data_IF_007337283717
#
_entry.id   IF_007337283717
#
_cell.length_a   1.000
_cell.length_b   1.000
_cell.length_c   1.000
_cell.angle_alpha   90.00
_cell.angle_beta   90.00
_cell.angle_gamma   90.00
#
_symmetry.space_group_name_H-M   'P 1'
#
loop_
_entity.id
_entity.type
_entity.pdbx_description
1 polymer ?
#
# COMPACT_ATOMS: atom_id res chain seq x y z
N UNK A 1 -27.77 7.82 -1.05
CA UNK A 1 -27.65 7.95 -2.36
C UNK A 1 -27.65 9.20 -3.14
N UNK A 2 -28.55 9.69 -3.34
CA UNK A 2 -28.87 11.00 -4.08
C UNK A 2 -28.02 12.16 -4.11
N UNK A 3 -27.84 12.52 -2.47
CA UNK A 3 -26.83 13.44 -2.09
C UNK A 3 -25.02 13.10 -3.00
N UNK A 4 -24.74 11.47 -2.85
CA UNK A 4 -23.56 11.27 -2.74
C UNK A 4 -23.59 11.18 -4.92
N UNK A 5 -24.79 10.59 -5.60
CA UNK A 5 -24.77 10.85 -6.76
C UNK A 5 -23.96 11.77 -7.56
N UNK A 6 -24.58 13.45 -7.39
CA UNK A 6 -23.69 14.08 -7.84
C UNK A 6 -22.28 14.40 -7.69
N UNK A 7 -21.77 14.33 -6.19
CA UNK A 7 -20.18 14.45 -6.32
C UNK A 7 -19.84 13.04 -7.05
N UNK A 8 -20.15 11.92 -6.68
CA UNK A 8 -19.56 10.84 -7.62
C UNK A 8 -19.33 10.82 -9.16
N UNK A 9 -20.31 11.44 -10.06
CA UNK A 9 -20.58 11.51 -10.77
C UNK A 9 -19.74 12.61 -11.90
N UNK A 10 -19.20 13.47 -11.11
CA UNK A 10 -18.06 14.43 -11.27
C UNK A 10 -16.62 13.97 -11.32
N UNK A 11 -16.86 12.86 -10.39
CA UNK A 11 -15.57 12.07 -9.92
C UNK A 11 -14.94 11.14 -11.06
N UNK A 12 -16.23 10.47 -11.43
CA UNK A 12 -15.74 9.65 -12.20
C UNK A 12 -15.86 10.08 -14.15
N UNK A 13 -15.89 11.26 -14.20
CA UNK A 13 -15.25 11.90 -15.72
C UNK A 13 -16.24 11.35 -16.76
N UNK A 14 -17.40 10.69 -16.10
CA UNK A 14 -18.29 9.45 -17.47
C UNK A 14 -18.32 10.62 -18.89
N UNK A 15 -17.66 9.62 -19.85
CA UNK A 15 -18.30 10.10 -21.16
C UNK A 15 -19.59 10.19 -21.38
N UNK A 16 -20.28 10.59 -22.38
CA UNK A 16 -21.52 11.23 -22.99
C UNK A 16 -22.35 9.28 -23.74
N UNK A 17 -21.52 8.80 -24.24
CA UNK A 17 -21.36 7.19 -24.62
C UNK A 17 -21.32 6.18 -23.68
N UNK A 18 -20.89 6.48 -22.44
CA UNK A 18 -20.85 5.60 -21.16
C UNK A 18 -22.09 5.77 -19.77
N UNK A 19 -22.92 6.97 -20.53
CA UNK A 19 -24.16 6.90 -19.80
C UNK A 19 -24.89 5.90 -18.77
N UNK A 20 -24.98 4.98 -19.64
CA UNK A 20 -25.86 3.40 -19.84
C UNK A 20 -25.18 3.06 -18.65
N UNK A 21 -24.19 2.46 -19.01
CA UNK A 21 -23.12 2.05 -18.31
C UNK A 21 -23.11 2.33 -16.85
N UNK A 22 -23.19 4.11 -16.44
CA UNK A 22 -22.92 5.04 -15.59
C UNK A 22 -24.27 4.47 -14.84
N UNK A 23 -25.23 4.43 -15.34
CA UNK A 23 -26.44 3.99 -14.74
C UNK A 23 -26.37 2.64 -14.16
N UNK A 24 -26.24 1.82 -14.80
CA UNK A 24 -25.99 0.56 -14.22
C UNK A 24 -25.35 0.12 -12.94
N UNK A 25 -23.75 1.01 -13.15
CA UNK A 25 -23.26 0.89 -12.04
C UNK A 25 -23.41 1.60 -10.52
N UNK A 26 -24.43 2.69 -10.61
CA UNK A 26 -24.79 3.55 -9.75
C UNK A 26 -25.95 2.57 -9.22
N UNK A 27 -26.58 1.82 -9.93
CA UNK A 27 -27.61 1.00 -9.50
C UNK A 27 -26.94 -0.26 -8.39
N UNK A 28 -25.96 -0.32 -8.52
CA UNK A 28 -25.22 -1.17 -8.08
C UNK A 28 -25.20 -0.45 -6.47
N UNK A 29 -24.34 0.81 -6.41
CA UNK A 29 -23.97 1.11 -5.43
C UNK A 29 -25.36 1.54 -3.87
N UNK A 30 -24.32 0.93 -2.92
CA UNK A 30 -25.53 1.20 -1.75
C UNK A 30 -24.82 2.03 -0.74
N UNK A 31 -25.23 2.64 -0.05
CA UNK A 31 -24.30 3.63 1.23
C UNK A 31 -25.06 3.50 2.56
N UNK A 32 -24.69 3.26 3.49
CA UNK A 32 -25.20 2.60 4.62
C UNK A 32 -24.48 3.95 5.85
N UNK A 33 -24.90 4.19 6.62
CA UNK A 33 -24.58 5.06 7.77
C UNK A 33 -24.31 4.26 9.19
N UNK A 34 -23.05 4.13 9.49
CA UNK A 34 -22.79 3.76 10.57
C UNK A 34 -21.53 4.56 11.40
N UNK A 35 -21.07 4.28 12.83
CA UNK A 35 -20.23 4.87 13.31
C UNK A 35 -19.20 3.79 13.46
N UNK A 36 -17.54 4.03 13.90
CA UNK A 36 -16.74 3.22 13.27
C UNK A 36 -16.55 2.36 14.59
N UNK A 37 -16.77 2.59 15.80
CA UNK A 37 -16.56 2.47 17.24
C UNK A 37 -18.44 1.88 17.51
N UNK A 38 -19.02 1.54 17.11
CA UNK A 38 -20.46 1.02 17.48
C UNK A 38 -20.43 -0.31 17.18
N UNK A 39 -21.19 -1.14 16.96
CA UNK A 39 -21.95 -2.29 16.46
C UNK A 39 -23.21 -2.49 15.54
N UNK A 40 -23.54 -1.42 15.84
CA UNK A 40 -25.22 -1.21 15.08
C UNK A 40 -24.98 -1.12 13.60
N UNK A 41 -23.89 -0.33 13.15
CA UNK A 41 -23.55 -0.26 11.96
C UNK A 41 -22.89 -1.22 11.34
N UNK A 42 -22.32 -2.13 11.65
CA UNK A 42 -21.58 -3.26 11.30
C UNK A 42 -22.74 -4.28 11.52
N UNK A 43 -24.07 -4.49 12.86
CA UNK A 43 -24.93 -5.32 12.20
C UNK A 43 -26.10 -5.34 10.79
N UNK A 44 -25.98 -3.52 10.83
CA UNK A 44 -26.86 -3.14 9.26
C UNK A 44 -25.81 -3.88 7.97
N UNK A 45 -24.58 -3.55 8.34
CA UNK A 45 -23.91 -4.17 6.90
C UNK A 45 -23.79 -5.69 7.22
N UNK A 46 -24.07 -6.15 7.83
CA UNK A 46 -23.90 -7.52 7.91
C UNK A 46 -25.36 -8.13 7.19
N UNK A 47 -26.66 -7.63 7.74
CA UNK A 47 -27.95 -7.92 7.28
C UNK A 47 -27.90 -7.58 5.91
N UNK A 48 -27.28 -6.49 5.61
CA UNK A 48 -26.98 -5.89 3.89
C UNK A 48 -26.44 -6.93 2.86
N UNK A 49 -25.68 -7.52 3.63
CA UNK A 49 -24.70 -8.61 2.91
C UNK A 49 -25.63 -9.89 2.61
N UNK A 50 -25.80 -10.18 3.94
CA UNK A 50 -26.64 -11.26 4.00
C UNK A 50 -28.26 -11.15 3.04
N UNK A 51 -28.49 -10.29 2.47
CA UNK A 51 -29.59 -9.83 1.40
C UNK A 51 -29.29 -10.05 0.38
N UNK A 52 -27.46 -9.43 -0.67
CA UNK A 52 -27.31 -9.67 -1.61
C UNK A 52 -26.88 -11.15 -1.59
N UNK A 53 -26.39 -12.10 -0.70
CA UNK A 53 -26.39 -13.25 -0.62
C UNK A 53 -27.86 -14.02 -1.12
N UNK A 54 -28.72 -13.79 -0.87
CA UNK A 54 -30.00 -14.51 -0.52
C UNK A 54 -30.56 -13.89 -1.93
N UNK A 55 -30.26 -13.41 -2.76
CA UNK A 55 -30.58 -12.47 -3.83
C UNK A 55 -29.75 -13.24 -5.24
N UNK A 56 -28.80 -13.78 -5.08
CA UNK A 56 -27.72 -14.38 -5.38
C UNK A 56 -28.21 -16.42 -5.28
N UNK A 57 -29.55 -16.47 -5.07
CA UNK A 57 -29.63 -17.87 -4.46
C UNK A 57 -28.75 -18.62 -4.03
N UNK A 58 -28.20 -17.94 -2.37
CA UNK A 58 -27.67 -18.27 -1.80
C UNK A 58 -26.27 -18.72 -2.10
N UNK A 59 -25.70 -17.92 -3.18
CA UNK A 59 -24.16 -18.61 -3.47
C UNK A 59 -23.21 -17.25 -2.60
N UNK A 60 -22.58 -17.76 -2.39
CA UNK A 60 -20.91 -17.22 -2.09
C UNK A 60 -20.87 -16.01 -2.18
N UNK A 61 -21.05 -15.23 -1.15
CA UNK A 61 -20.42 -13.68 -1.48
C UNK A 61 -18.81 -13.34 -1.11
N UNK A 62 -18.13 -12.90 -1.81
CA UNK A 62 -16.46 -12.78 -1.62
C UNK A 62 -16.77 -11.10 -1.19
N UNK A 63 -16.20 -11.17 -0.23
CA UNK A 63 -16.20 -9.68 0.49
C UNK A 63 -14.55 -8.98 0.46
N UNK A 64 -15.05 -7.46 -0.10
CA UNK A 64 -13.57 -6.79 0.28
C UNK A 64 -14.25 -5.43 0.86
N UNK A 65 -12.98 -5.23 2.05
CA UNK A 65 -13.20 -4.01 2.84
C UNK A 65 -12.11 -3.29 2.63
N UNK A 66 -12.62 -1.77 1.67
CA UNK A 66 -11.72 -0.67 1.59
C UNK A 66 -11.65 0.09 2.50
N UNK A 67 -10.33 -0.20 2.97
CA UNK A 67 -10.07 0.99 4.74
C UNK A 67 -9.68 2.76 4.33
N UNK A 68 -10.62 3.26 3.65
CA UNK A 68 -10.37 4.48 3.82
C UNK A 68 -10.73 5.53 4.69
N UNK A 69 -10.48 5.12 5.59
CA UNK A 69 -10.46 5.79 6.45
C UNK A 69 -9.05 6.32 7.60
N UNK A 70 -9.04 7.10 8.84
CA UNK A 70 -7.68 7.83 9.59
C UNK A 70 -7.34 6.69 10.02
N UNK A 71 -5.94 6.63 10.17
CA UNK A 71 -5.80 5.26 11.11
C UNK A 71 -5.62 4.83 12.59
N UNK A 72 -6.47 6.20 13.33
CA UNK A 72 -6.98 5.83 14.48
C UNK A 72 -8.01 5.27 14.54
N UNK A 73 -9.16 5.02 13.29
CA UNK A 73 -10.06 3.83 13.34
C UNK A 73 -9.86 2.30 13.28
N UNK A 74 -8.74 2.52 12.53
CA UNK A 74 -8.25 0.85 12.01
C UNK A 74 -8.81 -0.47 13.56
N UNK A 75 -8.22 0.27 14.50
CA UNK A 75 -8.69 -1.11 15.74
C UNK A 75 -9.96 -1.24 15.44
N UNK A 76 -10.65 -0.67 15.94
CA UNK A 76 -11.36 -0.48 16.13
C UNK A 76 -12.61 -1.36 15.46
N UNK A 77 -12.84 -0.69 13.42
CA UNK A 77 -13.17 -0.98 12.44
C UNK A 77 -12.76 -2.55 12.39
N UNK A 78 -11.69 -2.69 12.65
CA UNK A 78 -10.97 -4.25 12.17
C UNK A 78 -11.32 -5.13 13.31
N UNK A 79 -11.48 -4.83 13.89
CA UNK A 79 -12.43 -5.83 15.23
C UNK A 79 -14.29 -5.63 14.91
N UNK A 80 -14.45 -4.95 14.45
CA UNK A 80 -16.04 -4.75 14.53
C UNK A 80 -16.43 -5.78 12.84
N UNK A 81 -15.34 -5.67 12.09
CA UNK A 81 -15.58 -6.21 10.60
C UNK A 81 -15.49 -7.62 11.15
N UNK A 82 -14.27 -8.61 11.66
CA UNK A 82 -13.91 -9.55 12.27
C UNK A 82 -14.95 -10.60 12.98
N UNK A 83 -15.44 -9.51 13.37
CA UNK A 83 -16.89 -10.16 14.40
C UNK A 83 -18.21 -10.52 14.03
N UNK A 84 -18.52 -9.45 13.42
CA UNK A 84 -19.86 -9.37 12.77
C UNK A 84 -19.97 -9.62 10.88
N UNK A 85 -18.88 -9.08 10.09
CA UNK A 85 -18.62 -9.16 8.75
C UNK A 85 -18.34 -10.32 7.89
N UNK A 86 -17.54 -11.21 8.51
CA UNK A 86 -17.29 -12.40 7.65
C UNK A 86 -17.60 -13.43 7.59
N UNK A 87 -17.14 -14.08 6.32
CA UNK A 87 -17.72 -15.02 5.84
C UNK A 87 -16.73 -16.44 6.74
N UNK A 88 -17.84 -17.27 7.00
CA UNK A 88 -16.57 -18.34 7.63
C UNK A 88 -16.46 -19.58 6.69
N UNK A 89 -18.01 -20.08 5.63
CA UNK A 89 -18.16 -20.44 4.34
C UNK A 89 -17.10 -20.51 3.07
N UNK A 90 -17.76 -20.76 2.03
CA UNK A 90 -17.03 -21.04 0.41
C UNK A 90 -16.50 -19.71 0.48
N UNK A 91 -16.94 -18.59 0.85
CA UNK A 91 -16.22 -16.76 0.18
C UNK A 91 -14.69 -16.36 0.81
N UNK A 92 -14.38 -15.61 -0.14
CA UNK A 92 -13.17 -14.82 0.49
C UNK A 92 -13.28 -13.70 1.18
N UNK A 93 -12.74 -13.76 2.21
CA UNK A 93 -12.50 -11.79 2.98
C UNK A 93 -11.13 -11.64 2.85
N UNK A 94 -11.43 -10.46 2.60
CA UNK A 94 -10.02 -9.47 2.12
C UNK A 94 -10.29 -7.83 2.50
N UNK A 95 -9.05 -7.31 3.04
CA UNK A 95 -9.11 -6.18 4.01
C UNK A 95 -7.93 -5.44 3.13
N UNK A 96 -8.14 -4.23 2.50
CA UNK A 96 -7.05 -3.33 1.91
C UNK A 96 -6.84 -1.92 2.76
N UNK A 97 -5.76 -1.87 3.20
CA UNK A 97 -5.45 -0.67 4.59
C UNK A 97 -4.45 0.07 3.77
N UNK A 98 -4.74 1.36 3.89
CA UNK A 98 -3.94 2.21 3.38
C UNK A 98 -3.03 2.80 4.50
N UNK A 99 -1.77 3.66 3.79
CA UNK A 99 -1.16 3.87 5.00
C UNK A 99 -1.45 5.51 5.74
N UNK A 100 -1.05 6.07 6.68
CA UNK A 100 0.36 5.21 7.26
C UNK A 100 0.08 4.03 8.00
N UNK A 101 1.32 3.02 8.50
CA UNK A 101 1.01 1.78 9.26
C UNK A 101 1.47 1.78 10.51
N UNK A 102 1.35 3.23 11.39
CA UNK A 102 2.30 3.12 11.95
C UNK A 102 2.94 4.47 12.39
N UNK A 103 4.20 4.98 12.96
CA UNK A 103 4.28 6.06 12.41
C UNK A 103 6.54 5.74 13.14
N UNK A 104 6.53 4.38 13.67
CA UNK A 104 7.83 3.83 13.86
C UNK A 104 7.44 2.51 14.50
N UNK A 105 8.93 1.94 14.34
CA UNK A 105 8.95 0.17 14.88
C UNK A 105 7.39 -0.39 15.43
N UNK A 106 7.68 0.19 16.98
CA UNK A 106 6.88 0.08 17.86
C UNK A 106 5.50 0.24 17.68
N UNK A 107 4.81 1.38 17.12
CA UNK A 107 3.42 1.49 16.60
C UNK A 107 3.13 0.88 15.16
N UNK A 108 4.43 0.38 14.62
CA UNK A 108 3.91 -0.55 12.87
C UNK A 108 3.08 -2.03 14.01
N UNK A 109 4.23 -2.43 14.69
CA UNK A 109 4.47 -4.03 15.19
C UNK A 109 2.99 -4.04 16.00
N UNK A 110 2.52 -2.88 17.15
CA UNK A 110 1.48 -2.62 17.33
C UNK A 110 0.08 -2.64 16.92
N UNK A 111 0.03 -2.41 15.52
CA UNK A 111 -1.04 -2.71 14.28
C UNK A 111 -0.87 -3.55 13.73
N UNK A 112 0.44 -4.12 13.11
CA UNK A 112 0.08 -5.24 12.60
C UNK A 112 -0.23 -6.41 13.49
N UNK A 113 0.18 -6.62 14.62
CA UNK A 113 -0.10 -7.69 15.73
C UNK A 113 -1.51 -7.82 16.44
N UNK A 114 -2.18 -6.20 15.73
CA UNK A 114 -3.58 -6.50 15.91
C UNK A 114 -4.31 -7.17 14.98
N UNK A 115 -3.71 -6.60 13.63
CA UNK A 115 -4.55 -6.96 12.45
C UNK A 115 -4.39 -8.41 12.50
N UNK A 116 -3.33 -9.03 12.54
CA UNK A 116 -2.66 -10.62 11.98
C UNK A 116 -3.34 -11.74 13.33
N UNK A 117 -3.85 -11.35 14.40
CA UNK A 117 -4.81 -11.95 15.51
C UNK A 117 -6.43 -11.48 14.70
N UNK A 118 -6.61 -10.99 13.55
CA UNK A 118 -8.20 -11.07 13.15
C UNK A 118 -8.08 -11.59 11.49
N UNK A 119 -6.82 -11.18 11.11
CA UNK A 119 -6.68 -11.57 9.73
C UNK A 119 -5.65 -12.93 9.27
N UNK A 120 -5.81 -13.36 8.66
CA UNK A 120 -4.74 -14.11 8.30
C UNK A 120 -3.65 -13.41 6.75
N UNK A 121 -2.33 -13.32 6.63
CA UNK A 121 -2.16 -12.57 5.76
C UNK A 121 -2.49 -12.58 4.79
N UNK A 122 -3.06 -13.73 4.28
CA UNK A 122 -3.66 -13.69 2.28
C UNK A 122 -4.86 -12.84 2.28
N UNK A 123 -5.24 -12.47 3.69
CA UNK A 123 -6.63 -11.61 3.45
C UNK A 123 -6.36 -10.16 3.55
N UNK A 124 -4.87 -10.01 4.18
CA UNK A 124 -4.31 -8.22 4.24
C UNK A 124 -3.83 -7.67 3.14
N UNK A 125 -4.51 -6.67 2.82
CA UNK A 125 -4.06 -5.86 1.37
C UNK A 125 -3.48 -4.78 2.10
N UNK A 126 -2.47 -4.43 2.35
CA UNK A 126 -1.40 -3.03 2.84
C UNK A 126 -0.92 -2.15 1.00
N UNK A 127 -2.07 -1.41 1.16
CA UNK A 127 -1.25 -0.38 -0.14
C UNK A 127 -0.55 0.26 -0.43
N UNK A 128 0.70 -0.02 -1.22
CA UNK A 128 1.68 1.43 -1.17
C UNK A 128 1.17 1.49 -2.98
N UNK A 129 0.43 2.27 -3.22
CA UNK A 129 0.15 3.30 -4.64
C UNK A 129 1.21 2.61 -5.68
N UNK A 130 2.54 3.31 -5.15
CA UNK A 130 3.60 3.03 -6.43
C UNK A 130 3.93 1.36 -6.93
N UNK A 131 3.78 0.67 -6.37
CA UNK A 131 3.69 -0.74 -6.65
C UNK A 131 1.98 -0.95 -7.98
N UNK A 132 1.83 0.12 -8.04
CA UNK A 132 0.44 0.04 -8.64
C UNK A 132 0.82 0.92 -10.42
N UNK A 133 2.38 0.86 -10.53
CA UNK A 133 2.97 2.02 -11.13
C UNK A 133 3.12 1.41 -12.30
N UNK A 134 2.94 1.45 -13.36
CA UNK A 134 2.86 0.54 -15.02
C UNK A 134 4.81 0.06 -14.54
N UNK A 135 5.33 1.82 -14.54
CA UNK A 135 6.85 1.63 -14.68
C UNK A 135 7.51 0.92 -13.64
N UNK A 136 6.84 1.02 -12.71
CA UNK A 136 7.36 0.69 -11.36
C UNK A 136 7.56 -1.37 -11.64
N UNK A 137 6.51 -2.08 -12.09
CA UNK A 137 6.07 -3.07 -12.10
C UNK A 137 6.91 -3.66 -13.30
N UNK A 138 7.43 -2.89 -14.27
CA UNK A 138 8.48 -3.37 -14.90
C UNK A 138 9.64 -3.83 -14.85
N UNK A 139 10.03 -3.32 -13.92
CA UNK A 139 11.23 -3.14 -13.04
C UNK A 139 11.73 -4.61 -13.20
N UNK A 140 10.89 -5.68 -12.74
CA UNK A 140 10.66 -7.06 -12.84
C UNK A 140 11.23 -7.49 -13.90
N UNK A 141 10.27 -7.48 -15.28
CA UNK A 141 10.59 -8.01 -16.33
C UNK A 141 11.74 -7.25 -16.78
N UNK A 142 12.13 -6.13 -16.93
CA UNK A 142 13.68 -5.50 -17.35
C UNK A 142 14.91 -6.40 -16.69
N UNK A 143 14.65 -6.49 -15.47
CA UNK A 143 15.27 -7.35 -14.87
C UNK A 143 16.05 -8.82 -15.08
N UNK A 144 14.70 -9.20 -14.94
CA UNK A 144 14.74 -10.70 -14.72
C UNK A 144 14.00 -11.70 -17.09
N UNK A 145 13.72 -10.51 -17.22
CA UNK A 145 13.08 -10.84 -18.69
C UNK A 145 14.28 -10.42 -19.69
N UNK A 146 15.31 -9.93 -18.94
CA UNK A 146 16.62 -10.03 -20.40
C UNK A 146 18.22 -10.37 -19.78
N UNK A 147 18.41 -11.11 -20.52
CA UNK A 147 19.57 -12.14 -20.54
C UNK A 147 20.75 -11.11 -20.54
N UNK A 148 20.85 -10.04 -21.23
CA UNK A 148 21.92 -9.58 -21.00
C UNK A 148 21.94 -8.12 -19.77
N UNK A 149 21.15 -8.07 -19.30
CA UNK A 149 21.16 -7.24 -18.17
C UNK A 149 21.19 -7.98 -16.42
N UNK A 150 21.07 -9.58 -17.03
CA UNK A 150 21.63 -10.62 -15.52
C UNK A 150 23.01 -10.31 -15.19
N UNK A 151 23.80 -10.19 -15.93
CA UNK A 151 25.35 -10.48 -15.52
C UNK A 151 25.96 -8.60 -15.10
N UNK A 152 25.02 -7.86 -15.64
CA UNK A 152 25.79 -6.39 -15.70
C UNK A 152 24.68 -5.88 -14.40
N UNK A 153 23.74 -6.80 -13.59
CA UNK A 153 23.31 -6.31 -12.65
C UNK A 153 23.38 -6.21 -10.93
N UNK A 154 25.08 -5.70 -11.19
CA UNK A 154 25.77 -6.58 -9.36
C UNK A 154 26.37 -5.28 -9.21
N UNK A 155 27.26 -5.26 -7.88
CA UNK A 155 28.42 -4.77 -7.79
C UNK A 155 29.77 -4.33 -8.58
N UNK A 156 30.55 -5.18 -9.43
CA UNK A 156 30.81 -5.60 -10.18
C UNK A 156 31.08 -4.21 -11.14
N UNK A 157 29.95 -3.99 -12.01
CA UNK A 157 29.42 -2.84 -13.17
C UNK A 157 28.66 -2.04 -12.48
N UNK A 158 27.91 -1.98 -11.52
CA UNK A 158 26.95 -0.92 -11.47
C UNK A 158 27.85 -0.39 -9.75
N UNK A 159 28.21 1.24 -10.63
CA UNK A 159 29.26 2.11 -9.13
C UNK A 159 28.28 2.37 -8.38
N UNK A 160 26.76 2.78 -8.67
CA UNK A 160 25.33 3.43 -7.32
C UNK A 160 24.34 3.20 -8.06
N UNK A 161 22.96 3.32 -7.60
CA UNK A 161 22.11 3.37 -7.82
C UNK A 161 21.33 4.60 -7.45
N UNK A 162 20.70 5.18 -8.20
CA UNK A 162 19.63 6.71 -7.33
C UNK A 162 18.44 6.13 -7.55
N UNK A 163 17.75 6.72 -6.61
CA UNK A 163 16.49 6.63 -6.65
C UNK A 163 15.66 7.86 -6.44
N UNK A 164 15.16 8.73 -7.31
CA UNK A 164 14.56 10.20 -7.06
C UNK A 164 13.23 10.34 -6.91
N UNK A 165 12.71 10.90 -5.94
CA UNK A 165 11.11 11.06 -6.03
C UNK A 165 11.30 12.96 -6.01
N UNK A 166 10.85 13.47 -6.79
CA UNK A 166 10.66 14.98 -6.79
C UNK A 166 8.67 15.51 -7.07
N UNK A 167 8.66 16.67 -6.03
CA UNK A 167 7.26 17.19 -6.73
C UNK A 167 7.23 18.85 -6.90
N UNK A 168 6.82 19.45 -8.01
CA UNK A 168 7.02 21.04 -8.27
C UNK A 168 6.08 21.40 -7.66
N UNK A 169 4.95 20.94 -6.23
CA UNK A 169 4.42 22.36 -4.96
C UNK A 169 4.71 21.61 -4.18
N UNK A 170 4.38 22.48 -2.97
CA UNK A 170 4.76 22.73 -1.57
C UNK A 170 3.53 21.27 -0.98
N UNK A 171 3.31 21.93 0.14
CA UNK A 171 2.47 20.80 1.16
C UNK A 171 0.56 20.97 0.42
N UNK A 172 0.24 21.98 -0.11
CA UNK A 172 -1.03 22.35 -0.78
C UNK A 172 -2.37 22.42 0.02
N UNK A 173 -1.91 22.56 1.74
CA UNK A 173 -2.83 22.44 2.84
C UNK A 173 -2.84 21.40 3.53
N UNK A 174 -1.89 20.53 3.36
CA UNK A 174 -1.51 19.58 4.19
C UNK A 174 -0.43 19.86 4.95
N UNK A 175 -0.05 20.66 5.56
CA UNK A 175 1.23 21.50 6.68
C UNK A 175 1.02 20.85 7.77
N UNK A 176 0.37 20.61 8.33
CA UNK A 176 -0.36 19.72 9.63
C UNK A 176 -0.13 18.27 9.72
N UNK A 177 -0.36 17.81 8.68
CA UNK A 177 0.00 16.16 8.17
C UNK A 177 1.90 16.12 8.50
N UNK A 178 2.07 16.56 7.45
CA UNK A 178 3.51 16.97 6.90
C UNK A 178 4.41 16.80 7.57
N UNK A 179 4.35 18.05 8.79
CA UNK A 179 4.82 18.54 10.02
C UNK A 179 5.27 17.22 10.91
N UNK A 180 4.22 16.33 11.28
CA UNK A 180 4.58 15.09 11.71
C UNK A 180 5.19 14.40 11.35
N UNK A 181 4.26 13.97 10.06
CA UNK A 181 5.20 12.45 9.49
C UNK A 181 6.82 12.76 8.83
N UNK A 182 7.01 13.94 8.51
CA UNK A 182 8.22 14.88 6.99
C UNK A 182 8.40 13.49 6.21
N UNK A 183 9.55 14.35 5.22
CA UNK A 183 9.33 13.48 3.85
C UNK A 183 9.96 12.11 4.37
N UNK A 184 10.87 11.95 5.05
CA UNK A 184 11.13 10.14 5.47
C UNK A 184 9.81 9.46 5.51
N UNK A 185 8.85 9.68 6.19
CA UNK A 185 7.39 8.77 6.67
C UNK A 185 6.50 8.44 5.22
N UNK A 186 6.53 10.15 4.84
CA UNK A 186 5.44 9.97 3.79
C UNK A 186 5.63 9.34 2.47
N UNK A 187 7.44 9.57 2.34
CA UNK A 187 7.90 9.12 0.72
C UNK A 187 8.58 7.84 1.03
N UNK A 188 9.56 8.12 2.00
CA UNK A 188 10.92 7.57 1.46
C UNK A 188 10.89 6.08 2.22
N UNK A 189 10.50 5.79 3.06
CA UNK A 189 9.88 4.54 4.42
C UNK A 189 8.69 3.72 3.36
N UNK A 190 7.98 4.44 2.68
CA UNK A 190 7.46 3.41 1.43
C UNK A 190 7.57 3.23 0.40
N UNK A 191 7.54 4.34 -0.62
CA UNK A 191 7.39 4.36 -2.33
C UNK A 191 8.87 4.13 -2.36
N UNK A 192 10.44 4.64 -2.01
CA UNK A 192 11.34 4.52 -2.26
C UNK A 192 12.00 3.09 -1.54
N UNK A 193 11.71 3.27 -0.24
CA UNK A 193 11.56 1.40 0.18
C UNK A 193 11.52 0.82 -0.94
N UNK A 194 10.15 0.78 -1.09
CA UNK A 194 9.88 -0.45 -1.78
C UNK A 194 10.35 -0.41 -3.48
N UNK A 195 10.52 0.55 -4.11
CA UNK A 195 11.40 0.93 -5.22
C UNK A 195 12.89 0.18 -4.99
N UNK A 196 13.89 0.06 -3.86
CA UNK A 196 14.35 -0.28 -3.70
C UNK A 196 14.50 -1.68 -3.57
N UNK A 197 13.81 -2.38 -3.25
CA UNK A 197 13.30 -3.79 -2.90
C UNK A 197 13.18 -4.24 -3.94
N UNK A 198 12.82 -4.20 -5.15
CA UNK A 198 12.49 -4.51 -6.54
C UNK A 198 13.57 -4.02 -7.62
N UNK A 199 14.32 -3.09 -7.04
CA UNK A 199 15.90 -3.16 -7.98
C UNK A 199 16.78 -3.90 -7.07
N UNK A 200 17.21 -4.61 -6.17
CA UNK A 200 18.21 -4.94 -5.36
C UNK A 200 17.69 -6.31 -5.13
N UNK A 201 16.22 -7.02 -5.32
CA UNK A 201 15.71 -8.28 -4.81
C UNK A 201 16.67 -9.31 -5.66
N UNK A 202 17.17 -10.71 -5.73
CA UNK A 202 17.02 -11.49 -6.52
C UNK A 202 16.28 -12.00 -7.37
N UNK A 203 16.49 -12.86 -8.44
CA UNK A 203 15.93 -13.24 -9.24
C UNK A 203 14.58 -14.44 -8.30
N UNK A 204 13.66 -14.16 -8.39
CA UNK A 204 12.73 -15.04 -7.52
C UNK A 204 12.49 -16.33 -7.98
N UNK A 205 12.04 -17.44 -7.57
CA UNK A 205 12.31 -18.80 -7.99
C UNK A 205 10.76 -19.23 -9.03
N UNK A 206 9.81 -17.95 -8.76
CA UNK A 206 8.83 -18.06 -9.85
C UNK A 206 8.35 -16.76 -9.66
N UNK A 207 7.11 -16.45 -10.52
CA UNK A 207 6.48 -15.37 -10.64
C UNK A 207 4.91 -15.70 -9.58
N UNK A 208 5.00 -16.12 -8.35
CA UNK A 208 4.01 -16.40 -7.41
C UNK A 208 3.61 -15.33 -6.84
N UNK A 209 3.05 -14.46 -5.88
CA UNK A 209 3.27 -12.97 -4.92
C UNK A 209 4.20 -14.00 -3.61
N UNK A 210 4.11 -14.51 -3.29
CA UNK A 210 4.88 -15.31 -2.29
C UNK A 210 6.47 -15.23 -2.58
N UNK A 211 6.15 -16.22 -3.99
CA UNK A 211 7.81 -16.38 -4.19
C UNK A 211 8.30 -15.02 -4.57
N UNK A 212 7.90 -13.96 -4.90
CA UNK A 212 8.30 -12.52 -5.08
C UNK A 212 8.33 -11.97 -3.18
N UNK A 213 7.56 -11.79 -2.14
CA UNK A 213 7.31 -11.79 -0.88
C UNK A 213 8.54 -12.07 -0.30
N UNK A 214 8.37 -13.68 -0.31
CA UNK A 214 9.15 -14.27 0.91
C UNK A 214 10.79 -15.49 0.48
N UNK A 215 11.12 -15.65 1.85
CA UNK A 215 11.88 -16.75 2.04
C UNK A 215 10.73 -17.64 1.55
N UNK A 216 10.55 -18.90 0.66
CA UNK A 216 10.12 -20.56 0.97
C UNK A 216 11.81 -21.36 0.73
N UNK A 217 12.24 -21.56 1.55
CA UNK A 217 13.02 -22.93 1.82
C UNK A 217 12.08 -24.07 2.34
N UNK A 218 12.15 -24.99 1.38
CA UNK A 218 11.27 -26.26 1.50
C UNK A 218 12.43 -26.83 1.78
N UNK A 219 13.08 -27.69 2.88
CA UNK A 219 14.19 -28.31 3.27
C UNK A 219 13.52 -30.02 2.52
N UNK A 220 14.07 -30.12 1.57
CA UNK A 220 14.52 -31.74 1.20
C UNK A 220 16.04 -31.27 0.37
N UNK A 221 16.65 -32.13 0.85
CA UNK A 221 18.08 -32.65 0.17
C UNK A 221 19.02 -32.10 0.16
N UNK A 222 19.29 -30.94 1.18
CA UNK A 222 20.74 -30.98 1.65
C UNK A 222 22.06 -30.21 0.99
N UNK A 223 21.01 -28.94 -0.09
CA UNK A 223 21.86 -28.21 -1.32
C UNK A 223 21.77 -26.97 -0.62
N UNK A 224 21.82 -26.41 0.02
CA UNK A 224 21.07 -24.90 -0.12
C UNK A 224 22.03 -23.76 -1.52
N UNK A 225 21.02 -23.43 -2.14
CA UNK A 225 21.13 -22.48 -3.01
C UNK A 225 20.19 -21.72 -2.61
N UNK A 226 20.52 -20.26 -2.05
CA UNK A 226 19.89 -19.07 -2.43
C UNK A 226 19.12 -18.76 -3.41
N UNK A 227 17.59 -18.43 -2.75
CA UNK A 227 16.39 -17.62 -3.16
C UNK A 227 16.29 -16.59 -2.25
N UNK A 228 16.39 -15.44 -3.11
CA UNK A 228 16.30 -13.93 -2.36
C UNK A 228 15.57 -12.79 -3.38
N UNK A 229 14.45 -12.26 -1.89
CA UNK A 229 13.50 -11.87 -2.72
C UNK A 229 13.28 -10.58 -1.86
N UNK A 230 12.40 -9.92 -1.21
CA UNK A 230 12.18 -8.09 -1.34
C UNK A 230 12.49 -8.07 0.71
N UNK A 231 12.24 -8.97 1.31
CA UNK A 231 12.54 -8.76 2.49
C UNK A 231 14.12 -8.84 3.07
N UNK A 232 14.77 -9.92 2.17
CA UNK A 232 16.36 -10.28 2.49
C UNK A 232 16.97 -9.23 2.02
N UNK A 233 16.36 -8.24 1.03
CA UNK A 233 16.95 -6.56 0.84
C UNK A 233 17.34 -6.11 2.21
N UNK A 234 15.50 -6.10 2.67
CA UNK A 234 15.70 -4.39 3.62
C UNK A 234 16.29 -5.25 4.57
N UNK A 235 16.14 -6.79 5.32
CA UNK A 235 17.13 -7.17 6.39
C UNK A 235 18.66 -7.34 6.09
N UNK A 236 19.02 -6.66 4.82
CA UNK A 236 20.76 -6.77 4.62
C UNK A 236 21.06 -5.27 4.68
N UNK A 237 20.34 -4.72 4.71
CA UNK A 237 20.05 -2.46 4.66
C UNK A 237 20.50 -2.48 5.99
N UNK A 238 21.90 -2.05 6.08
CA UNK A 238 22.62 -1.53 7.87
C UNK A 238 21.74 -0.12 8.26
N UNK A 239 21.13 -0.35 9.70
CA UNK A 239 20.63 0.56 10.01
C UNK A 239 21.35 1.99 9.39
N UNK A 240 20.49 3.59 9.17
CA UNK A 240 20.78 4.74 8.60
C UNK A 240 21.66 5.62 9.82
N UNK A 241 22.89 6.15 9.00
CA UNK A 241 23.17 6.91 11.01
C UNK A 241 23.10 8.56 10.20
N UNK A 242 23.20 9.58 10.93
CA UNK A 242 22.83 10.65 10.61
C UNK A 242 24.32 11.17 9.91
N UNK A 243 25.33 10.96 9.67
CA UNK A 243 26.63 10.91 8.72
C UNK A 243 26.16 10.46 7.22
N UNK A 244 25.05 9.60 7.32
CA UNK A 244 24.54 9.48 5.90
C UNK A 244 23.37 10.05 5.64
N UNK A 245 23.42 11.44 6.28
CA UNK A 245 21.73 11.94 6.05
C UNK A 245 22.35 13.25 5.78
N UNK A 246 21.18 13.74 4.82
CA UNK A 246 21.31 15.65 4.32
C UNK A 246 19.94 15.57 4.50
N UNK A 247 19.43 16.45 5.18
CA UNK A 247 18.22 16.88 5.51
C UNK A 247 18.27 18.61 4.96
N UNK A 248 17.27 19.09 4.00
CA UNK A 248 16.64 20.18 4.25
C UNK A 248 15.67 20.73 3.57
N UNK A 249 15.68 21.79 3.95
CA UNK A 249 13.81 22.42 4.31
C UNK A 249 13.86 23.86 2.94
N UNK A 250 12.62 23.51 2.65
CA UNK A 250 12.55 24.74 1.53
C UNK A 250 11.73 25.90 2.10
N UNK A 251 12.37 27.12 1.44
CA UNK A 251 12.09 28.36 1.97
C UNK A 251 11.11 29.09 0.84
N UNK A 252 10.16 30.36 1.43
CA UNK A 252 9.50 31.06 0.49
C UNK A 252 10.02 31.41 -0.38
N UNK A 253 9.89 31.74 -1.60
CA UNK A 253 10.68 32.67 -2.70
C UNK A 253 9.89 33.79 -2.79
N UNK A 254 10.24 35.03 -2.41
CA UNK A 254 10.39 36.28 -2.29
C UNK A 254 9.74 36.82 -4.23
N UNK A 255 10.26 36.11 -4.74
CA UNK A 255 10.08 36.62 -6.85
C UNK A 255 9.44 35.80 -6.79
N UNK A 256 8.64 34.80 -6.44
CA UNK A 256 6.94 34.23 -6.92
C UNK A 256 5.52 34.46 -5.78
N UNK A 257 4.53 34.82 -6.22
CA UNK A 257 3.56 35.28 -5.62
C UNK A 257 2.88 34.23 -4.77
N UNK A 258 3.45 33.22 -4.34
CA UNK A 258 3.43 32.07 -3.03
C UNK A 258 4.05 32.24 -2.43
N UNK A 259 3.92 32.34 -1.18
CA UNK A 259 4.42 32.04 -0.14
C UNK A 259 4.15 30.39 0.09
N UNK A 260 5.11 29.87 -0.12
CA UNK A 260 5.31 28.12 0.14
C UNK A 260 5.95 28.09 1.97
N UNK A 261 5.37 27.21 2.36
CA UNK A 261 5.69 26.91 3.65
C UNK A 261 5.98 25.01 3.46
N UNK A 262 7.02 23.81 3.49
CA UNK A 262 7.43 22.82 3.62
C UNK A 262 7.10 22.27 2.49
N UNK A 263 7.85 21.41 2.27
CA UNK A 263 8.61 20.25 3.27
C UNK A 263 10.14 20.22 2.65
N UNK A 264 10.89 19.52 3.25
CA UNK A 264 12.27 18.79 3.11
C UNK A 264 12.41 17.70 2.13
N UNK A 265 13.94 18.33 1.79
CA UNK A 265 14.36 17.03 1.01
C UNK A 265 15.50 15.94 2.04
N UNK A 266 15.56 14.73 1.43
CA UNK A 266 16.34 14.08 2.23
C UNK A 266 17.40 13.14 1.15
N UNK A 267 18.72 13.20 1.38
CA UNK A 267 19.51 12.48 0.39
C UNK A 267 19.80 11.49 1.65
N UNK A 268 20.18 9.89 1.02
CA UNK A 268 20.43 9.22 1.83
C UNK A 268 21.45 8.01 0.94
N UNK A 269 22.45 7.81 1.80
CA UNK A 269 23.63 7.24 0.69
C UNK A 269 23.21 5.40 2.06
N UNK A 270 23.08 4.85 0.92
CA UNK A 270 22.74 3.15 1.92
C UNK A 270 23.46 2.57 1.23
N UNK A 271 24.44 2.02 2.26
CA UNK A 271 25.32 0.61 1.65
C UNK A 271 24.89 -1.22 1.43
N UNK A 272 24.40 -1.32 0.74
CA UNK A 272 23.97 -2.98 0.21
C UNK A 272 25.41 -3.74 0.28
N UNK A 273 25.66 -3.98 1.15
CA UNK A 273 27.43 -4.65 0.96
C UNK A 273 26.89 -6.15 0.56
#
# INVERSE_FOLDING_TARGET
MEKLRGTFEKACKVRENEREKYEEFIGKCTYLRGMYDKPDGFKELKTFIDEIQKESNNQPVNRLYYLALPPTVFEPVTSELKEHCMDYGDSWTRVIIEKPFGHDLESSAKLSNHISKLFREDQIYRIDHYLGKEMVQNLMVLRFGNRFLGPSWNRDNIASVTISFKENFGTKGRAGYFDTAGIIRDVMQNHLMQMLTLVAMEKPASLNAEDIRDEKVPSVLGIEASFMNTVKVLKAIKPIHLDDIVLGQYVANPDLDRRFFLPNFTFIVSDLT
#
